data_IF_184171564884
#
_entry.id   IF_184171564884
#
_cell.length_a   1.000
_cell.length_b   1.000
_cell.length_c   1.000
_cell.angle_alpha   90.00
_cell.angle_beta   90.00
_cell.angle_gamma   90.00
#
_symmetry.space_group_name_H-M   'P 1'
#
loop_
_entity.id
_entity.type
_entity.pdbx_description
1 polymer ?
#
# COMPACT_ATOMS: atom_id res chain seq x y z
N UNK A 1 -39.32 -10.68 -8.92
CA UNK A 1 -38.85 -10.82 -8.51
C UNK A 1 -38.50 -9.74 -7.50
N UNK A 2 -37.63 -10.07 -6.05
CA UNK A 2 -37.99 -9.06 -5.24
C UNK A 2 -37.21 -7.74 -4.77
N UNK A 3 -37.57 -7.03 -4.92
CA UNK A 3 -37.08 -5.51 -4.70
C UNK A 3 -36.92 -5.67 -3.45
N UNK A 4 -35.13 -5.42 -3.38
CA UNK A 4 -35.13 -5.65 -1.69
C UNK A 4 -35.02 -3.83 -1.42
N UNK A 5 -35.86 -3.88 -0.50
CA UNK A 5 -36.42 -2.75 0.24
C UNK A 5 -35.14 -1.71 0.31
N UNK A 6 -35.13 -0.32 -0.42
CA UNK A 6 -33.96 0.75 -0.03
C UNK A 6 -33.43 0.88 1.41
N UNK A 7 -34.18 0.51 2.19
CA UNK A 7 -33.72 0.40 3.63
C UNK A 7 -32.47 -0.56 3.94
N UNK A 8 -33.01 -1.81 3.23
CA UNK A 8 -31.58 -2.87 3.53
C UNK A 8 -30.35 -2.91 2.96
N UNK A 9 -30.70 -1.73 2.24
CA UNK A 9 -29.53 -1.46 1.04
C UNK A 9 -28.56 -0.20 1.89
N UNK A 10 -29.30 0.25 2.41
CA UNK A 10 -28.95 1.64 3.27
C UNK A 10 -28.30 0.77 4.61
N UNK A 11 -28.79 0.15 5.34
CA UNK A 11 -28.05 -0.90 6.57
C UNK A 11 -26.89 -1.26 6.33
N UNK A 12 -26.81 -1.92 4.80
CA UNK A 12 -25.60 -2.86 4.15
C UNK A 12 -24.38 -1.66 4.08
N UNK A 13 -24.70 -0.91 3.59
CA UNK A 13 -23.80 0.31 3.38
C UNK A 13 -23.28 0.70 4.52
N UNK A 14 -23.73 1.21 5.11
CA UNK A 14 -23.35 1.74 6.86
C UNK A 14 -22.30 0.52 7.30
N UNK A 15 -22.76 -0.57 7.11
CA UNK A 15 -22.12 -2.17 7.91
C UNK A 15 -20.67 -2.08 6.89
N UNK A 16 -20.80 -2.03 5.96
CA UNK A 16 -19.53 -1.64 4.97
C UNK A 16 -18.55 -0.95 5.55
N UNK A 17 -19.52 0.53 5.68
CA UNK A 17 -18.47 1.65 6.34
C UNK A 17 -17.76 1.39 7.32
N UNK A 18 -18.82 0.89 8.10
CA UNK A 18 -18.29 0.51 9.86
C UNK A 18 -17.11 -0.34 9.27
N UNK A 19 -17.17 -1.39 8.88
CA UNK A 19 -15.98 -2.29 8.52
C UNK A 19 -14.64 -1.84 7.74
N UNK A 20 -15.05 -0.88 6.96
CA UNK A 20 -13.65 -0.36 6.20
C UNK A 20 -12.71 0.73 7.50
N UNK A 21 -13.90 1.08 8.43
CA UNK A 21 -13.17 2.12 9.30
C UNK A 21 -12.39 1.48 10.50
N UNK A 22 -12.71 0.07 10.71
CA UNK A 22 -11.67 -0.90 11.51
C UNK A 22 -10.75 -1.17 10.63
N UNK A 23 -11.07 -1.68 9.57
CA UNK A 23 -9.68 -2.08 8.85
C UNK A 23 -8.55 -0.83 8.55
N UNK A 24 -9.06 0.25 7.64
CA UNK A 24 -7.91 1.51 8.19
C UNK A 24 -7.64 1.59 9.49
N UNK A 25 -8.16 1.61 10.49
CA UNK A 25 -7.71 1.67 12.08
C UNK A 25 -6.48 0.63 12.27
N UNK A 26 -6.93 -0.48 11.85
CA UNK A 26 -5.84 -1.58 12.37
C UNK A 26 -4.82 -1.91 11.45
N UNK A 27 -4.59 -0.57 9.95
CA UNK A 27 -3.79 -0.50 8.93
C UNK A 27 -3.11 0.30 9.73
N UNK A 28 -3.80 1.86 10.45
CA UNK A 28 -2.90 2.78 10.90
C UNK A 28 -1.99 2.14 12.31
N UNK A 29 -2.58 1.25 12.99
CA UNK A 29 -2.14 0.63 14.26
C UNK A 29 -0.56 -0.02 13.78
N UNK A 30 -1.11 -0.69 12.46
CA UNK A 30 0.41 -1.90 12.17
C UNK A 30 1.50 -0.54 11.45
N UNK A 31 1.24 0.50 11.35
CA UNK A 31 2.28 1.38 10.74
C UNK A 31 2.61 2.06 11.49
N UNK A 32 2.01 2.63 13.01
CA UNK A 32 2.66 2.85 13.58
C UNK A 32 3.33 2.28 14.38
N UNK A 33 2.86 0.79 15.00
CA UNK A 33 4.35 -0.08 15.07
C UNK A 33 5.46 -0.38 14.37
N UNK A 34 5.17 -0.36 13.33
CA UNK A 34 6.28 -0.39 12.54
C UNK A 34 6.94 0.80 12.19
N UNK A 35 6.94 2.00 12.41
CA UNK A 35 7.39 3.22 12.42
C UNK A 35 8.00 3.32 14.11
N UNK A 36 7.12 3.12 15.02
CA UNK A 36 8.39 3.00 16.52
C UNK A 36 9.05 2.09 16.30
N UNK A 37 9.28 0.55 16.02
CA UNK A 37 9.80 -0.29 15.84
C UNK A 37 11.28 0.16 14.98
N UNK A 38 10.78 0.64 13.61
CA UNK A 38 12.03 1.72 12.69
C UNK A 38 13.00 2.73 13.61
N UNK A 39 12.15 3.29 14.21
CA UNK A 39 12.94 4.38 15.53
C UNK A 39 13.83 3.90 16.26
N UNK A 40 13.07 2.71 16.66
CA UNK A 40 13.95 2.04 17.90
C UNK A 40 15.14 1.10 17.18
N UNK A 41 15.10 0.63 16.09
CA UNK A 41 15.81 0.37 15.72
C UNK A 41 17.24 0.88 14.60
N UNK A 42 16.87 2.12 14.47
CA UNK A 42 17.68 3.53 14.03
C UNK A 42 18.25 4.43 15.53
N UNK A 43 17.93 4.05 16.73
CA UNK A 43 18.15 4.15 17.65
C UNK A 43 19.33 3.82 18.48
N UNK A 44 18.92 1.99 18.19
CA UNK A 44 20.25 1.23 18.68
C UNK A 44 21.29 1.32 17.77
N UNK A 45 21.23 1.64 16.66
CA UNK A 45 22.08 1.58 15.61
C UNK A 45 23.03 2.78 15.89
N UNK A 46 22.59 4.18 16.01
CA UNK A 46 23.28 5.20 16.27
C UNK A 46 24.44 4.95 17.95
N UNK A 47 23.68 4.26 19.05
CA UNK A 47 23.80 3.88 20.07
C UNK A 47 25.43 3.20 20.10
N UNK A 48 25.12 2.01 19.06
CA UNK A 48 26.11 1.06 18.35
C UNK A 48 27.67 2.15 18.34
N UNK A 49 27.08 2.94 17.52
CA UNK A 49 28.58 3.62 16.89
C UNK A 49 29.38 4.01 17.68
N UNK A 50 28.49 5.01 18.80
CA UNK A 50 29.04 6.22 20.02
C UNK A 50 29.55 5.00 20.70
N UNK A 51 29.36 3.67 21.02
CA UNK A 51 30.17 2.84 22.51
C UNK A 51 31.44 2.19 21.65
N UNK A 52 31.19 2.40 20.26
CA UNK A 52 32.60 1.54 19.20
C UNK A 52 33.57 2.27 19.27
N UNK A 53 33.51 4.15 19.65
CA UNK A 53 34.63 5.29 19.60
C UNK A 53 35.37 5.45 20.86
N UNK A 54 34.78 5.01 21.87
CA UNK A 54 35.61 4.97 22.76
C UNK A 54 36.23 4.32 23.44
N UNK A 55 36.56 3.13 23.23
CA UNK A 55 37.54 1.92 23.36
C UNK A 55 38.40 1.79 23.08
N UNK A 56 38.49 2.74 21.80
CA UNK A 56 39.95 2.59 21.23
C UNK A 56 41.12 4.24 21.47
N UNK A 57 40.91 4.79 22.51
CA UNK A 57 41.62 6.21 22.94
C UNK A 57 41.69 5.80 24.43
N UNK A 58 42.05 4.88 25.19
CA UNK A 58 42.56 4.61 26.28
C UNK A 58 44.04 4.60 26.51
N UNK A 59 45.04 5.34 25.45
CA UNK A 59 46.06 6.10 25.97
C UNK A 59 46.33 6.98 25.97
N UNK A 60 45.89 8.01 26.58
CA UNK A 60 46.52 9.23 26.94
C UNK A 60 45.41 10.16 27.34
N UNK A 61 45.58 10.82 28.40
CA UNK A 61 45.06 12.08 28.81
C UNK A 61 43.93 12.41 29.94
N UNK A 62 44.21 11.86 31.29
CA UNK A 62 43.75 12.93 32.16
C UNK A 62 43.25 13.93 32.30
N UNK A 63 42.03 14.22 32.81
CA UNK A 63 41.44 15.68 32.90
C UNK A 63 40.38 16.27 32.35
N UNK A 64 39.53 15.11 32.10
CA UNK A 64 37.95 15.97 32.33
C UNK A 64 36.63 15.17 32.65
N UNK A 65 37.01 14.47 34.38
CA UNK A 65 35.74 14.02 34.76
C UNK A 65 34.76 15.33 35.52
N UNK A 66 33.69 14.88 35.56
CA UNK A 66 32.64 16.10 36.41
C UNK A 66 31.50 16.73 35.68
N UNK A 67 30.17 16.77 35.25
CA UNK A 67 29.23 16.98 34.67
C UNK A 67 28.93 15.89 33.44
N UNK A 68 27.80 15.00 33.79
CA UNK A 68 26.50 15.48 34.59
C UNK A 68 25.80 13.57 34.87
N UNK A 69 25.86 13.60 36.39
CA UNK A 69 25.09 12.36 36.49
C UNK A 69 23.55 12.93 37.33
N UNK A 70 23.08 12.04 37.05
CA UNK A 70 21.32 11.82 37.82
C UNK A 70 20.34 12.71 36.74
N UNK A 71 19.14 11.79 36.48
CA UNK A 71 18.39 11.35 37.82
C UNK A 71 17.24 10.35 36.56
N UNK A 72 16.73 9.61 37.54
CA UNK A 72 16.08 8.02 37.07
C UNK A 72 14.87 8.46 36.65
N UNK A 73 13.89 8.10 36.27
CA UNK A 73 12.85 6.71 36.54
C UNK A 73 12.27 6.15 35.21
N UNK A 74 12.46 4.98 35.49
CA UNK A 74 11.75 3.97 34.34
C UNK A 74 10.30 3.86 34.79
N UNK A 75 9.03 3.58 34.33
CA UNK A 75 8.32 2.89 35.02
C UNK A 75 7.52 1.97 33.51
N UNK A 76 7.62 1.13 33.80
CA UNK A 76 7.49 0.21 32.98
C UNK A 76 5.98 -0.73 33.66
N UNK A 77 5.11 -0.55 32.80
CA UNK A 77 3.72 -0.99 33.12
C UNK A 77 3.73 -2.39 32.11
N UNK A 78 3.28 -3.59 32.95
CA UNK A 78 3.45 -4.95 31.94
C UNK A 78 1.92 -5.34 31.85
N UNK A 79 1.45 -5.40 30.86
CA UNK A 79 -0.01 -5.91 30.77
C UNK A 79 -0.19 -7.04 30.68
N UNK A 80 -0.35 -8.07 31.58
CA UNK A 80 -0.27 -9.27 31.29
C UNK A 80 -2.33 -9.51 30.46
N UNK A 81 -2.43 -9.89 29.49
CA UNK A 81 -3.72 -10.23 28.92
C UNK A 81 -3.30 -11.70 28.52
N UNK A 82 -3.59 -12.69 29.31
CA UNK A 82 -4.57 -13.98 28.67
C UNK A 82 -5.69 -13.81 28.65
N UNK A 83 -6.10 -14.24 27.10
CA UNK A 83 -7.23 -14.73 26.73
C UNK A 83 -7.14 -16.18 26.11
N UNK A 84 -7.65 -16.93 26.84
CA UNK A 84 -8.38 -18.32 26.84
C UNK A 84 -9.65 -17.81 25.91
N UNK A 85 -9.74 -18.37 24.85
CA UNK A 85 -11.11 -18.48 24.61
C UNK A 85 -11.61 -19.73 23.28
N UNK A 86 -11.83 -21.20 23.71
CA UNK A 86 -12.30 -21.63 23.56
C UNK A 86 -13.52 -22.32 22.91
N UNK A 87 -14.40 -23.18 22.40
CA UNK A 87 -15.78 -22.98 21.38
C UNK A 87 -16.04 -22.26 20.02
N UNK A 88 -16.71 -22.89 19.42
CA UNK A 88 -16.91 -24.05 19.20
C UNK A 88 -17.68 -24.35 17.55
N UNK A 89 -17.00 -25.39 17.00
CA UNK A 89 -17.71 -25.71 15.79
C UNK A 89 -19.31 -26.38 15.73
N UNK A 90 -19.75 -25.31 14.94
CA UNK A 90 -21.21 -24.99 14.35
C UNK A 90 -21.14 -25.57 13.59
N UNK A 91 -21.56 -26.84 12.77
CA UNK A 91 -21.59 -27.06 11.61
C UNK A 91 -22.97 -27.08 11.35
N UNK A 92 -23.27 -25.75 10.21
CA UNK A 92 -24.98 -25.58 10.17
C UNK A 92 -24.76 -26.24 8.36
N UNK A 93 -25.72 -27.22 7.55
CA UNK A 93 -26.27 -28.05 6.97
C UNK A 93 -27.29 -26.67 6.36
N UNK A 94 -27.33 -26.58 5.00
CA UNK A 94 -28.37 -26.09 4.07
C UNK A 94 -28.58 -25.04 3.95
N UNK A 95 -28.63 -24.66 2.81
CA UNK A 95 -29.63 -24.23 1.97
C UNK A 95 -29.35 -23.13 0.45
N UNK A 96 -29.19 -23.75 -0.06
CA UNK A 96 -29.37 -22.98 -1.92
C UNK A 96 -29.13 -21.54 -2.08
N UNK A 97 -28.61 -20.77 -0.72
CA UNK A 97 -28.26 -19.52 -1.87
C UNK A 97 -27.89 -19.49 -2.97
N UNK A 98 -28.87 -18.91 -4.06
CA UNK A 98 -28.70 -18.24 -5.51
C UNK A 98 -27.90 -17.13 -5.06
N UNK A 99 -26.84 -17.14 -5.57
CA UNK A 99 -25.41 -16.35 -5.50
C UNK A 99 -25.64 -15.15 -6.27
N UNK A 100 -26.10 -13.83 -5.83
CA UNK A 100 -26.29 -12.42 -6.02
C UNK A 100 -24.82 -12.33 -6.70
N UNK A 101 -24.75 -11.88 -8.23
CA UNK A 101 -23.20 -11.49 -8.84
C UNK A 101 -23.23 -10.28 -8.22
N UNK A 102 -22.34 -10.57 -7.51
CA UNK A 102 -21.40 -9.48 -6.71
C UNK A 102 -21.06 -8.49 -8.36
N UNK A 103 -21.08 -7.03 -7.45
CA UNK A 103 -20.54 -5.76 -8.56
C UNK A 103 -19.02 -6.16 -8.95
N UNK A 104 -18.34 -6.74 -8.40
CA UNK A 104 -16.76 -7.65 -8.87
C UNK A 104 -16.92 -8.45 -10.33
N UNK A 105 -18.34 -8.78 -10.74
CA UNK A 105 -18.85 -9.51 -11.67
C UNK A 105 -18.66 -8.39 -12.95
N UNK A 106 -19.37 -7.74 -12.32
CA UNK A 106 -19.38 -6.27 -13.68
C UNK A 106 -18.19 -5.96 -14.58
N UNK A 107 -17.30 -5.94 -13.38
CA UNK A 107 -16.07 -4.94 -13.76
C UNK A 107 -14.52 -5.74 -13.41
N UNK A 108 -14.57 -6.92 -14.20
CA UNK A 108 -13.60 -7.68 -14.19
C UNK A 108 -12.26 -7.09 -14.86
N UNK A 109 -11.95 -6.42 -16.02
CA UNK A 109 -10.75 -5.70 -16.02
C UNK A 109 -10.49 -4.65 -14.71
N UNK A 110 -11.63 -3.56 -14.27
CA UNK A 110 -11.45 -2.68 -12.99
C UNK A 110 -10.60 -3.56 -12.02
N UNK A 111 -11.08 -5.22 -11.86
CA UNK A 111 -10.19 -5.49 -10.34
C UNK A 111 -9.04 -6.31 -11.07
N UNK A 112 -8.75 -6.61 -12.26
CA UNK A 112 -7.48 -7.08 -12.81
C UNK A 112 -6.53 -5.91 -13.14
N UNK A 113 -6.76 -4.72 -13.18
CA UNK A 113 -5.91 -3.49 -13.13
C UNK A 113 -5.97 -2.63 -11.81
N UNK A 114 -6.67 -3.29 -10.64
CA UNK A 114 -6.48 -3.26 -9.21
C UNK A 114 -5.88 -4.10 -8.49
N UNK A 115 -5.82 -5.75 -8.60
CA UNK A 115 -5.36 -6.60 -7.62
C UNK A 115 -3.70 -6.29 -8.16
N UNK A 116 -2.89 -6.05 -9.37
CA UNK A 116 -1.32 -5.56 -8.63
C UNK A 116 -1.19 -4.27 -8.42
N UNK A 117 -2.37 -3.65 -7.84
CA UNK A 117 -2.05 -3.02 -6.45
C UNK A 117 -2.02 -4.05 -5.45
N UNK A 118 -3.34 -4.51 -5.29
CA UNK A 118 -3.81 -4.99 -3.80
C UNK A 118 -3.02 -6.73 -3.85
N UNK A 119 -1.77 -7.21 -4.44
CA UNK A 119 -1.48 -8.49 -3.85
C UNK A 119 -0.91 -8.59 -2.39
N UNK A 120 -1.44 -9.04 -1.68
CA UNK A 120 -0.54 -9.30 -0.47
C UNK A 120 0.46 -9.55 -0.48
N UNK A 121 1.46 -9.25 -0.13
CA UNK A 121 3.00 -9.48 -0.15
C UNK A 121 3.37 -11.03 0.42
N UNK A 122 3.76 -12.08 -0.70
CA UNK A 122 3.76 -13.20 -0.88
C UNK A 122 5.25 -12.91 -0.67
N UNK A 123 6.07 -13.95 -0.21
CA UNK A 123 7.52 -12.95 0.36
C UNK A 123 8.18 -14.04 -0.68
N UNK A 124 7.80 -14.25 -1.77
CA UNK A 124 9.06 -14.61 -3.36
C UNK A 124 8.65 -13.32 -4.30
N UNK A 125 7.10 -12.82 -4.04
CA UNK A 125 6.88 -11.73 -5.65
C UNK A 125 7.65 -10.67 -4.74
N UNK A 126 7.88 -10.07 -3.67
CA UNK A 126 8.75 -8.94 -2.86
C UNK A 126 9.98 -8.80 -3.50
N UNK A 127 11.00 -9.27 -4.53
CA UNK A 127 12.64 -9.84 -4.03
C UNK A 127 11.98 -9.32 -6.18
N UNK A 128 11.31 -10.47 -7.18
CA UNK A 128 11.16 -10.30 -8.26
C UNK A 128 9.42 -9.83 -9.06
N UNK A 129 9.46 -9.32 -10.18
CA UNK A 129 8.45 -8.20 -10.53
C UNK A 129 7.71 -9.68 -11.30
N UNK A 130 6.52 -10.36 -11.17
CA UNK A 130 5.96 -11.15 -11.89
C UNK A 130 5.59 -10.75 -13.50
N UNK A 131 5.54 -9.09 -14.05
CA UNK A 131 5.54 -8.80 -14.82
C UNK A 131 6.67 -8.81 -16.01
N UNK A 132 7.75 -8.64 -15.64
CA UNK A 132 8.74 -7.88 -16.10
C UNK A 132 10.03 -9.35 -15.89
N UNK A 133 9.98 -9.94 -14.61
CA UNK A 133 10.70 -10.95 -14.25
C UNK A 133 12.36 -9.76 -14.04
N UNK A 134 12.21 -8.31 -13.51
CA UNK A 134 13.28 -7.91 -12.90
C UNK A 134 13.33 -7.88 -11.46
N UNK A 135 13.91 -7.26 -10.83
CA UNK A 135 14.28 -6.81 -9.38
C UNK A 135 13.32 -5.80 -9.13
N UNK A 136 12.47 -6.02 -8.25
CA UNK A 136 12.14 -4.78 -7.84
C UNK A 136 12.93 -3.97 -7.08
N UNK A 137 13.75 -3.70 -6.66
CA UNK A 137 14.98 -2.77 -5.75
C UNK A 137 16.22 -3.08 -6.53
N UNK A 138 17.23 -2.08 -7.18
CA UNK A 138 18.80 -1.73 -7.01
C UNK A 138 19.45 -2.59 -5.95
N UNK A 139 18.72 -2.36 -4.59
CA UNK A 139 19.21 -2.88 -3.67
C UNK A 139 19.02 -4.25 -3.45
N UNK A 140 18.11 -5.10 -3.86
CA UNK A 140 17.90 -6.42 -4.19
C UNK A 140 19.00 -7.27 -5.05
N UNK A 141 19.89 -6.46 -5.65
CA UNK A 141 20.65 -6.88 -7.00
C UNK A 141 22.08 -7.67 -5.95
N UNK A 142 21.84 -8.73 -6.55
CA UNK A 142 23.13 -8.91 -6.01
C UNK A 142 24.02 -9.01 -7.00
N UNK A 143 25.47 -8.83 -6.28
CA UNK A 143 26.47 -8.96 -7.44
C UNK A 143 27.15 -9.99 -7.91
N UNK A 144 27.72 -10.23 -9.35
CA UNK A 144 28.42 -11.63 -9.60
C UNK A 144 29.47 -11.86 -8.60
N UNK A 145 29.53 -13.30 -8.83
CA UNK A 145 31.21 -13.48 -7.79
C UNK A 145 32.27 -12.85 -8.50
N UNK A 146 33.34 -12.36 -7.36
CA UNK A 146 34.32 -12.12 -8.45
C UNK A 146 35.05 -13.19 -8.78
N UNK A 147 36.14 -12.92 -9.59
CA UNK A 147 36.30 -11.75 -10.60
C UNK A 147 35.19 -11.29 -12.05
N UNK A 148 33.83 -11.94 -11.93
CA UNK A 148 33.10 -11.60 -13.07
C UNK A 148 32.59 -10.49 -13.61
N UNK A 149 32.64 -9.97 -14.22
CA UNK A 149 31.79 -8.88 -15.08
C UNK A 149 30.85 -8.81 -15.74
N UNK A 150 29.40 -8.37 -16.17
CA UNK A 150 28.67 -8.37 -16.83
C UNK A 150 28.74 -6.95 -18.30
N UNK A 151 28.61 -7.54 -19.54
CA UNK A 151 28.87 -6.76 -20.40
C UNK A 151 27.71 -6.78 -21.31
N UNK A 152 27.61 -5.37 -22.29
CA UNK A 152 26.41 -5.82 -22.93
C UNK A 152 26.62 -5.81 -24.24
N UNK A 153 26.93 -6.46 -25.51
CA UNK A 153 27.55 -6.48 -26.92
C UNK A 153 26.43 -6.04 -27.20
N UNK A 154 26.47 -5.12 -28.14
CA UNK A 154 25.53 -3.81 -29.01
C UNK A 154 25.53 -4.51 -30.65
N UNK A 155 26.80 -5.61 -31.17
CA UNK A 155 26.10 -6.51 -31.78
C UNK A 155 24.88 -7.39 -31.84
N UNK A 156 24.65 -8.41 -30.75
CA UNK A 156 24.13 -9.20 -31.01
C UNK A 156 23.07 -8.83 -30.07
N UNK A 157 22.90 -7.55 -29.40
CA UNK A 157 21.99 -7.00 -28.79
C UNK A 157 21.96 -8.25 -27.01
N UNK A 158 23.08 -9.17 -26.97
CA UNK A 158 22.74 -9.84 -25.61
C UNK A 158 24.19 -9.73 -24.13
N UNK A 159 23.89 -9.68 -23.50
CA UNK A 159 24.98 -9.81 -22.32
C UNK A 159 25.84 -11.09 -22.17
N UNK A 160 27.15 -10.41 -21.92
CA UNK A 160 28.02 -11.57 -21.59
C UNK A 160 28.78 -11.53 -20.82
N UNK A 161 29.60 -12.47 -19.95
CA UNK A 161 30.33 -12.31 -18.83
C UNK A 161 31.59 -12.67 -18.84
N UNK A 162 32.37 -11.71 -18.85
CA UNK A 162 34.05 -11.37 -18.67
C UNK A 162 34.39 -12.29 -17.14
N UNK A 163 35.13 -12.91 -17.43
CA UNK A 163 36.48 -13.35 -16.11
C UNK A 163 37.97 -12.56 -16.05
N UNK A 164 37.87 -11.79 -15.44
CA UNK A 164 38.65 -10.52 -15.51
C UNK A 164 40.24 -11.55 -15.47
N UNK A 165 40.53 -12.49 -14.49
CA UNK A 165 41.72 -13.18 -14.33
C UNK A 165 42.30 -14.11 -15.68
N UNK A 166 41.33 -14.76 -16.17
CA UNK A 166 41.37 -15.87 -17.10
C UNK A 166 41.33 -15.55 -18.40
N UNK A 167 40.84 -14.47 -18.94
CA UNK A 167 40.24 -13.40 -20.11
C UNK A 167 39.48 -14.07 -20.79
N UNK A 168 38.40 -15.31 -19.98
CA UNK A 168 37.68 -15.77 -20.56
C UNK A 168 35.97 -15.44 -20.83
N UNK A 169 35.34 -15.63 -22.04
CA UNK A 169 34.09 -15.09 -22.40
C UNK A 169 32.99 -15.81 -22.23
N UNK A 170 31.51 -15.98 -21.22
CA UNK A 170 31.09 -16.62 -21.27
C UNK A 170 29.66 -16.04 -21.87
N UNK A 171 28.81 -16.56 -22.24
CA UNK A 171 27.02 -16.03 -22.50
C UNK A 171 26.01 -16.23 -21.56
N UNK A 172 26.32 -16.86 -20.30
CA UNK A 172 25.47 -17.40 -19.22
C UNK A 172 26.31 -17.25 -18.20
N UNK A 173 25.56 -17.47 -17.22
CA UNK A 173 26.10 -16.55 -15.64
C UNK A 173 26.83 -17.72 -15.11
N UNK A 174 28.04 -17.85 -14.08
CA UNK A 174 29.07 -18.25 -13.77
C UNK A 174 28.13 -19.07 -12.79
N UNK A 175 28.40 -20.98 -12.68
CA UNK A 175 28.06 -21.55 -11.48
C UNK A 175 27.77 -20.69 -10.15
N UNK A 176 28.62 -19.85 -9.99
CA UNK A 176 28.33 -19.45 -8.65
C UNK A 176 27.55 -18.54 -8.35
N UNK A 177 26.94 -17.98 -9.41
CA UNK A 177 25.74 -16.57 -9.38
C UNK A 177 24.42 -17.46 -8.73
N UNK A 178 23.82 -16.27 -7.98
CA UNK A 178 23.13 -15.94 -7.23
C UNK A 178 21.60 -16.80 -8.25
N UNK A 179 21.39 -17.83 -7.14
CA UNK A 179 19.59 -18.33 -8.48
C UNK A 179 19.10 -17.84 -8.75
N UNK A 180 18.66 -16.26 -7.89
CA UNK A 180 17.65 -15.68 -7.93
C UNK A 180 17.78 -14.87 -9.16
N UNK A 181 19.10 -14.49 -9.41
CA UNK A 181 20.23 -13.54 -10.64
C UNK A 181 20.13 -14.53 -11.74
N UNK A 182 20.42 -15.60 -11.42
CA UNK A 182 20.23 -16.51 -12.66
C UNK A 182 18.66 -16.71 -13.36
N UNK A 183 17.47 -16.49 -12.57
CA UNK A 183 16.01 -16.57 -13.21
C UNK A 183 16.22 -15.53 -13.66
N UNK A 184 16.28 -14.28 -13.34
CA UNK A 184 16.23 -12.74 -14.17
C UNK A 184 17.00 -12.61 -15.56
N UNK A 185 18.36 -13.31 -15.48
CA UNK A 185 18.48 -13.30 -17.00
C UNK A 185 17.89 -14.53 -17.48
N UNK A 186 17.35 -15.26 -17.16
CA UNK A 186 16.73 -16.57 -18.30
C UNK A 186 15.82 -15.57 -18.82
N UNK A 187 15.32 -14.91 -18.35
CA UNK A 187 13.49 -14.20 -18.52
C UNK A 187 14.28 -12.57 -19.21
N UNK A 188 15.37 -11.87 -18.82
CA UNK A 188 15.68 -10.68 -19.30
C UNK A 188 17.04 -10.32 -19.90
N UNK A 189 17.76 -11.53 -20.04
CA UNK A 189 19.00 -11.69 -20.59
C UNK A 189 20.34 -10.58 -19.58
N UNK A 190 19.83 -10.29 -18.21
CA UNK A 190 21.10 -9.82 -17.79
C UNK A 190 20.52 -9.90 -16.64
N UNK A 191 21.41 -10.34 -15.93
CA UNK A 191 21.32 -10.52 -14.14
C UNK A 191 21.54 -9.03 -13.33
N UNK A 192 21.78 -7.87 -13.72
CA UNK A 192 21.05 -6.73 -13.30
C UNK A 192 19.75 -5.95 -12.90
N UNK A 193 18.78 -6.47 -14.29
CA UNK A 193 17.95 -6.10 -14.17
C UNK A 193 17.13 -5.77 -13.43
N UNK A 194 16.93 -4.44 -13.40
CA UNK A 194 15.13 -3.72 -12.44
C UNK A 194 14.42 -3.67 -12.78
N UNK A 195 13.06 -3.65 -12.21
CA UNK A 195 12.06 -3.76 -12.37
C UNK A 195 11.62 -2.12 -12.79
N UNK A 196 10.58 -2.16 -13.82
CA UNK A 196 10.28 -0.89 -14.35
C UNK A 196 8.66 -0.78 -14.47
N UNK A 197 8.12 -1.62 -14.00
CA UNK A 197 6.64 -1.91 -14.20
C UNK A 197 5.62 -1.53 -13.29
N UNK A 198 6.23 -1.25 -11.94
CA UNK A 198 5.46 -1.05 -10.23
C UNK A 198 5.85 0.40 -10.40
N UNK A 199 4.78 1.29 -10.50
CA UNK A 199 5.07 3.00 -10.16
C UNK A 199 6.28 2.89 -8.92
N UNK A 200 7.03 3.31 -8.82
CA UNK A 200 7.94 3.47 -7.57
C UNK A 200 6.98 3.96 -5.87
N UNK A 201 6.81 3.26 -4.77
CA UNK A 201 5.91 2.96 -3.58
C UNK A 201 5.03 4.91 -3.58
N UNK A 202 6.23 5.42 -3.89
CA UNK A 202 5.69 7.30 -3.76
C UNK A 202 5.00 7.36 -5.18
N UNK A 203 5.40 6.66 -5.97
CA UNK A 203 3.84 7.25 -7.28
C UNK A 203 3.09 6.92 -7.23
N UNK A 204 2.80 5.47 -6.03
CA UNK A 204 2.06 4.26 -6.02
C UNK A 204 0.84 5.15 -5.15
N UNK A 205 1.32 6.06 -4.18
CA UNK A 205 0.84 6.69 -2.74
C UNK A 205 0.41 7.94 -3.74
N UNK A 206 0.63 8.71 -4.21
CA UNK A 206 0.57 9.68 -4.72
C UNK A 206 -0.56 9.34 -6.02
N UNK A 207 -0.63 8.39 -6.46
CA UNK A 207 -1.58 7.89 -7.44
C UNK A 207 -3.00 7.69 -6.49
N UNK A 208 -2.89 6.91 -5.67
CA UNK A 208 -4.08 6.39 -4.50
C UNK A 208 -4.58 7.81 -3.89
N UNK A 209 -3.59 8.77 -3.62
CA UNK A 209 -4.04 9.94 -2.87
C UNK A 209 -5.22 10.71 -3.86
N UNK A 210 -4.13 10.82 -5.16
CA UNK A 210 -5.41 11.31 -6.19
C UNK A 210 -6.53 10.90 -6.71
N UNK A 211 -6.50 9.50 -6.65
CA UNK A 211 -7.88 8.81 -6.42
C UNK A 211 -8.54 9.16 -5.30
N UNK A 212 -8.10 9.28 -4.55
CA UNK A 212 -9.32 9.46 -2.96
C UNK A 212 -9.57 11.41 -3.02
N UNK A 213 -8.64 11.77 -3.71
CA UNK A 213 -9.09 13.44 -4.04
C UNK A 213 -10.37 13.60 -5.27
N UNK A 214 -10.49 12.51 -6.13
CA UNK A 214 -11.18 12.57 -7.25
C UNK A 214 -12.69 11.80 -6.33
N UNK A 215 -12.27 11.22 -6.13
CA UNK A 215 -13.85 10.28 -5.54
C UNK A 215 -14.50 11.64 -4.23
N UNK A 216 -13.59 11.51 -3.75
CA UNK A 216 -14.32 12.84 -2.91
C UNK A 216 -14.90 14.21 -3.59
N UNK A 217 -14.43 14.28 -4.74
CA UNK A 217 -14.52 15.47 -5.64
C UNK A 217 -15.61 15.46 -6.30
N UNK A 218 -15.41 14.05 -6.58
CA UNK A 218 -17.14 13.29 -7.15
C UNK A 218 -18.34 13.60 -6.10
N UNK A 219 -17.84 12.96 -5.13
CA UNK A 219 -19.30 12.82 -3.88
C UNK A 219 -19.67 14.48 -3.96
N UNK A 220 -18.97 15.44 -3.85
CA UNK A 220 -18.97 16.64 -3.27
C UNK A 220 -20.19 16.90 -4.56
N UNK A 221 -19.24 17.08 -5.59
CA UNK A 221 -20.26 17.47 -6.75
C UNK A 221 -21.54 16.65 -6.95
N UNK A 222 -21.85 15.63 -6.48
CA UNK A 222 -22.89 14.47 -6.36
C UNK A 222 -24.18 15.37 -5.44
N UNK A 223 -23.65 15.39 -4.26
CA UNK A 223 -24.22 16.30 -3.18
C UNK A 223 -24.83 17.84 -3.48
N UNK A 224 -23.96 18.26 -4.41
CA UNK A 224 -24.24 19.81 -4.77
C UNK A 224 -25.27 19.73 -5.71
N UNK A 225 -24.68 18.77 -6.64
CA UNK A 225 -26.14 18.51 -7.72
C UNK A 225 -27.84 18.08 -7.24
N UNK A 226 -27.72 17.15 -6.41
CA UNK A 226 -28.97 17.33 -5.16
C UNK A 226 -29.30 18.26 -5.06
N UNK A 227 -28.61 18.66 -3.83
CA UNK A 227 -29.11 20.31 -3.30
C UNK A 227 -29.70 21.59 -4.07
N UNK A 228 -29.15 21.57 -5.18
CA UNK A 228 -29.38 22.22 -6.64
C UNK A 228 -30.77 22.20 -6.95
N UNK A 229 -31.09 20.36 -7.16
CA UNK A 229 -32.31 20.11 -7.70
C UNK A 229 -33.74 20.00 -6.30
N UNK A 230 -33.54 19.99 -5.33
CA UNK A 230 -34.42 19.92 -4.16
C UNK A 230 -34.69 21.34 -4.23
N UNK A 231 -33.30 22.55 -4.28
CA UNK A 231 -34.32 24.08 -4.36
C UNK A 231 -34.61 24.49 -5.17
N UNK A 232 -34.42 23.77 -6.30
CA UNK A 232 -35.41 24.03 -7.61
C UNK A 232 -36.58 23.53 -7.24
N UNK A 233 -36.89 22.43 -6.81
CA UNK A 233 -38.34 21.40 -6.48
C UNK A 233 -39.08 22.37 -5.16
N UNK A 234 -38.43 22.94 -4.53
CA UNK A 234 -38.58 23.49 -3.17
C UNK A 234 -39.65 25.01 -3.51
N UNK A 235 -38.82 25.99 -4.58
CA UNK A 235 -38.83 26.76 -5.20
C UNK A 235 -40.27 26.66 -5.93
N UNK A 236 -40.05 26.12 -6.89
CA UNK A 236 -41.33 25.65 -7.85
C UNK A 236 -42.72 25.39 -6.83
N UNK A 237 -42.62 24.51 -5.54
CA UNK A 237 -43.58 24.45 -4.85
C UNK A 237 -44.28 25.50 -4.11
N UNK A 238 -43.31 26.45 -3.93
CA UNK A 238 -43.53 27.86 -3.22
C UNK A 238 -44.40 28.93 -4.51
N UNK A 239 -44.45 28.79 -5.22
CA UNK A 239 -44.55 29.21 -6.56
C UNK A 239 -46.21 28.98 -7.00
N UNK A 240 -46.08 27.69 -6.99
CA UNK A 240 -47.53 27.05 -7.30
C UNK A 240 -48.50 27.18 -5.80
N UNK A 241 -47.78 27.51 -4.69
CA UNK A 241 -48.91 27.81 -3.81
C UNK A 241 -49.13 29.37 -3.53
N UNK A 242 -48.45 30.18 -3.58
CA UNK A 242 -48.46 31.60 -3.96
C UNK A 242 -50.04 31.96 -4.83
N UNK A 243 -50.62 32.15 -3.85
CA UNK A 243 -52.65 32.24 -4.47
C UNK A 243 -52.23 33.12 -5.55
N UNK A 244 -52.26 33.20 -6.84
CA UNK A 244 -52.14 34.76 -8.25
C UNK A 244 -53.98 35.55 -7.75
N UNK A 245 -53.39 36.73 -6.89
CA UNK A 245 -53.93 37.62 -7.23
C UNK A 245 -53.95 38.26 -8.54
N UNK A 246 -54.49 37.50 -9.19
CA UNK A 246 -55.13 38.18 -10.56
C UNK A 246 -56.61 38.76 -10.27
N UNK A 247 -56.27 40.41 -10.01
CA UNK A 247 -57.34 41.04 -10.66
C UNK A 247 -58.83 41.03 -10.92
N UNK A 248 -59.50 41.00 -9.31
CA UNK A 248 -60.57 41.49 -9.08
C UNK A 248 -60.86 43.32 -9.37
N UNK A 249 -60.25 43.22 -10.28
CA UNK A 249 -60.90 44.79 -11.06
C UNK A 249 -62.25 44.94 -12.19
N UNK A 250 -63.14 44.54 -11.32
CA UNK A 250 -64.11 45.55 -11.90
C UNK A 250 -63.83 46.71 -12.98
N UNK A 251 -64.38 46.46 -13.91
CA UNK A 251 -64.94 47.68 -14.90
C UNK A 251 -66.14 47.70 -15.33
N UNK A 252 -67.37 48.27 -15.03
CA UNK A 252 -68.36 48.47 -15.16
C UNK A 252 -68.31 49.11 -16.53
N UNK A 253 -69.36 48.78 -17.92
CA UNK A 253 -69.85 49.19 -18.92
C UNK A 253 -70.73 48.66 -19.20
#
# INVERSE_FOLDING_TARGET
>A
MAVQSSAEMFDEAQRISHQLQIDFDRYDRRQETFRKKFAAETRRQNQGICHGAVTVNSISSSVAALLFAQDEKAEAEDVNFHRNRSDSYGSVSGNGRKRVATDKDKHPEVFHALSCFYNPPDAATDIVCELCFGFRSSSMVQQLPSPWTEYFDETSGKHYFYHSGTRQVWWHPPPATDPLSALVFERTNSVYTVCHCIPSNERRRRLMQKFREHTMQMARAEVEKRDRHLRGAFISLAMSLVPSQADGKQQKS
#
